data_IF_525371324705
#
_entry.id   IF_525371324705
#
_cell.length_a   1.000
_cell.length_b   1.000
_cell.length_c   1.000
_cell.angle_alpha   90.00
_cell.angle_beta   90.00
_cell.angle_gamma   90.00
#
_symmetry.space_group_name_H-M   'P 1'
#
loop_
_entity.id
_entity.type
_entity.pdbx_description
1 polymer ?
#
# COMPACT_ATOMS: atom_id res chain seq x y z
N UNK A 1 42.04 22.66 -48.14
CA UNK A 1 42.70 22.50 -47.63
C UNK A 1 43.14 23.54 -46.43
N UNK A 2 42.90 23.20 -45.43
CA UNK A 2 43.77 22.48 -44.08
C UNK A 2 42.71 22.28 -43.25
N UNK A 3 42.71 21.48 -42.30
CA UNK A 3 42.21 20.97 -41.03
C UNK A 3 42.93 21.77 -39.62
N UNK A 4 41.73 22.19 -38.77
CA UNK A 4 42.84 22.03 -37.03
C UNK A 4 41.22 21.91 -36.45
N UNK A 5 41.58 19.97 -36.32
CA UNK A 5 41.05 19.63 -34.73
C UNK A 5 41.39 20.12 -33.37
N UNK A 6 39.48 20.60 -32.59
CA UNK A 6 39.97 20.78 -31.26
C UNK A 6 38.36 20.68 -30.65
N UNK A 7 38.98 19.26 -29.98
CA UNK A 7 38.34 18.24 -29.23
C UNK A 7 37.99 19.28 -27.28
N UNK A 8 37.27 19.64 -27.16
CA UNK A 8 36.75 19.84 -25.61
C UNK A 8 36.13 19.11 -24.88
N UNK A 9 36.49 18.25 -24.11
CA UNK A 9 35.51 17.45 -23.24
C UNK A 9 35.19 18.40 -22.27
N UNK A 10 33.73 18.25 -22.04
CA UNK A 10 33.15 18.47 -21.06
C UNK A 10 33.04 17.42 -20.36
N UNK A 11 33.97 17.40 -19.11
CA UNK A 11 34.34 16.74 -17.88
C UNK A 11 32.72 16.66 -17.14
N UNK A 12 31.79 16.02 -16.98
CA UNK A 12 30.33 16.20 -16.17
C UNK A 12 31.05 15.84 -14.82
N UNK A 13 31.08 16.57 -13.63
CA UNK A 13 31.29 16.09 -12.30
C UNK A 13 30.61 16.13 -11.84
N UNK A 14 30.63 14.49 -11.91
CA UNK A 14 29.33 13.71 -10.90
C UNK A 14 29.53 14.36 -9.37
N UNK A 15 28.82 15.04 -9.03
CA UNK A 15 28.87 15.01 -7.67
C UNK A 15 28.45 13.50 -6.57
N UNK A 16 29.84 13.02 -6.03
CA UNK A 16 29.52 11.40 -5.26
C UNK A 16 28.74 12.47 -4.56
N UNK A 17 27.42 12.56 -3.80
CA UNK A 17 26.75 12.70 -2.70
C UNK A 17 27.42 11.91 -1.40
N UNK A 18 28.49 12.63 -0.21
CA UNK A 18 28.87 11.83 0.23
C UNK A 18 28.12 10.45 0.47
N UNK A 19 28.65 9.67 0.80
CA UNK A 19 28.38 7.73 1.82
C UNK A 19 29.05 8.11 3.19
N UNK A 20 28.10 8.77 3.76
CA UNK A 20 28.25 9.00 5.15
C UNK A 20 27.72 8.11 5.83
N UNK A 21 28.76 6.92 6.22
CA UNK A 21 28.83 6.15 7.07
C UNK A 21 28.14 6.36 8.23
N UNK A 22 26.89 6.31 8.90
CA UNK A 22 25.74 6.08 9.48
C UNK A 22 26.48 5.84 10.83
N UNK A 23 27.15 6.63 11.59
CA UNK A 23 27.77 6.47 12.90
C UNK A 23 26.81 5.37 13.44
N UNK A 24 27.07 4.01 14.58
CA UNK A 24 25.99 3.21 14.85
C UNK A 24 25.50 3.73 16.25
N UNK A 25 25.98 4.87 16.33
CA UNK A 25 24.88 5.34 17.63
C UNK A 25 24.15 6.44 17.20
N UNK A 26 24.70 6.87 16.22
CA UNK A 26 23.33 8.07 15.14
C UNK A 26 22.05 6.86 14.61
N UNK A 27 22.24 6.18 14.09
CA UNK A 27 21.34 4.86 13.86
C UNK A 27 20.65 4.73 14.70
N UNK A 28 21.39 4.25 15.79
CA UNK A 28 20.30 3.57 17.12
C UNK A 28 19.49 5.01 18.12
N UNK A 29 20.01 6.03 18.03
CA UNK A 29 19.08 7.42 18.25
C UNK A 29 18.07 7.49 17.36
N UNK A 30 18.48 7.80 16.03
CA UNK A 30 16.58 7.19 14.99
C UNK A 30 16.19 6.37 15.09
N UNK A 31 16.55 5.15 15.58
CA UNK A 31 15.55 4.34 16.29
C UNK A 31 14.85 4.37 17.44
N UNK A 32 15.41 4.83 18.19
CA UNK A 32 15.14 5.28 19.80
C UNK A 32 14.42 6.70 19.72
N UNK A 33 14.56 7.50 18.99
CA UNK A 33 13.70 8.33 19.14
C UNK A 33 12.41 8.52 17.54
N UNK A 34 12.50 7.38 16.88
CA UNK A 34 11.39 6.85 16.17
C UNK A 34 11.25 7.94 14.75
N UNK A 35 13.02 8.85 15.20
CA UNK A 35 13.20 9.58 13.91
C UNK A 35 14.33 9.19 12.47
N UNK A 36 13.71 9.73 11.41
CA UNK A 36 14.57 9.35 9.83
C UNK A 36 15.50 10.25 10.02
N UNK A 37 16.08 10.27 8.83
CA UNK A 37 17.38 11.33 8.98
C UNK A 37 16.66 12.10 8.04
N UNK A 38 15.66 12.07 7.28
CA UNK A 38 14.91 12.77 6.06
C UNK A 38 13.61 14.03 7.67
N UNK A 39 12.94 13.19 8.54
CA UNK A 39 12.25 13.75 9.37
C UNK A 39 13.02 14.39 10.04
N UNK A 40 14.24 14.77 10.87
CA UNK A 40 15.35 15.11 11.13
C UNK A 40 15.30 16.15 11.06
N UNK A 41 15.76 16.72 9.31
CA UNK A 41 15.87 17.41 8.93
C UNK A 41 14.48 18.94 8.73
N UNK A 42 13.38 17.97 9.15
CA UNK A 42 12.44 18.23 8.80
C UNK A 42 11.30 18.78 10.65
N UNK A 43 12.46 18.60 11.53
CA UNK A 43 12.27 19.13 12.78
C UNK A 43 11.94 17.84 14.05
N UNK A 44 11.73 16.29 13.34
CA UNK A 44 11.74 15.43 14.67
C UNK A 44 13.07 15.95 15.33
N UNK A 45 12.91 15.67 16.45
CA UNK A 45 14.14 15.54 17.86
C UNK A 45 14.81 14.71 18.18
N UNK A 46 15.88 14.21 17.89
CA UNK A 46 16.60 12.85 17.79
C UNK A 46 16.99 12.57 19.26
N UNK A 47 17.24 13.40 20.24
CA UNK A 47 17.16 13.75 22.04
C UNK A 47 15.70 13.33 22.44
N UNK A 48 14.76 13.32 22.06
CA UNK A 48 13.26 12.98 22.67
C UNK A 48 12.81 11.40 22.15
N UNK A 49 11.95 11.24 23.57
CA UNK A 49 11.78 9.93 22.86
C UNK A 49 10.61 9.58 21.88
N UNK A 50 10.11 8.39 21.32
CA UNK A 50 9.39 8.14 19.98
C UNK A 50 7.90 8.63 20.38
N UNK A 51 7.43 8.46 21.73
CA UNK A 51 6.08 8.93 22.03
C UNK A 51 6.08 10.09 21.69
N UNK A 52 7.15 11.28 22.75
CA UNK A 52 7.07 12.64 22.03
C UNK A 52 7.46 13.27 20.97
N UNK A 53 8.21 12.80 20.02
CA UNK A 53 8.32 12.58 18.66
C UNK A 53 6.66 12.97 17.86
N UNK A 54 6.33 11.56 18.28
CA UNK A 54 5.28 11.03 17.91
C UNK A 54 3.66 12.13 18.10
N UNK A 55 4.00 12.59 19.18
CA UNK A 55 2.67 13.87 19.96
C UNK A 55 3.34 14.86 19.02
N UNK A 56 4.19 14.92 18.81
CA UNK A 56 5.12 16.35 17.68
C UNK A 56 4.41 15.87 16.37
N UNK A 57 3.92 14.92 16.22
CA UNK A 57 3.80 14.25 14.40
C UNK A 57 4.58 13.45 13.59
N UNK A 58 5.90 13.72 14.51
CA UNK A 58 7.18 13.08 13.93
C UNK A 58 7.32 11.69 14.30
N UNK A 59 6.79 10.81 13.06
CA UNK A 59 6.71 9.43 13.60
C UNK A 59 5.88 8.32 12.83
N UNK A 60 6.10 8.41 11.81
CA UNK A 60 5.15 7.60 10.27
C UNK A 60 5.54 6.26 11.26
N UNK A 61 4.62 5.95 11.29
CA UNK A 61 4.40 4.08 11.90
C UNK A 61 6.05 3.44 11.62
N UNK A 62 6.19 2.71 12.26
CA UNK A 62 7.68 1.95 12.56
C UNK A 62 7.31 1.08 10.68
N UNK A 63 8.37 1.12 10.24
CA UNK A 63 8.73 0.08 8.99
C UNK A 63 7.82 -1.13 8.99
N UNK A 64 7.09 -0.19 7.85
CA UNK A 64 5.78 -1.98 7.72
C UNK A 64 7.04 -3.49 7.38
N UNK A 65 6.90 -4.71 8.48
CA UNK A 65 7.62 -5.81 8.05
C UNK A 65 7.94 -5.53 6.56
N UNK A 66 9.10 -5.91 6.29
CA UNK A 66 9.72 -5.74 4.89
C UNK A 66 8.62 -6.76 4.42
N UNK A 67 7.79 -6.20 3.67
CA UNK A 67 7.19 -7.24 2.48
C UNK A 67 5.25 -7.01 2.84
N UNK A 68 5.22 -5.98 3.25
CA UNK A 68 4.22 -4.68 2.65
C UNK A 68 4.64 -3.72 2.13
N UNK A 69 3.86 -4.35 1.05
CA UNK A 69 3.79 -3.86 -0.39
C UNK A 69 2.95 -2.16 -0.18
N UNK A 70 2.61 -1.74 -1.07
CA UNK A 70 1.84 -0.63 -0.75
C UNK A 70 0.52 -0.69 -0.38
N UNK A 71 -0.59 -0.11 0.90
CA UNK A 71 -1.43 -0.95 1.17
C UNK A 71 -2.06 -0.59 -0.03
N UNK A 72 -2.91 -1.74 -0.89
CA UNK A 72 -4.07 -1.91 -1.65
C UNK A 72 -5.10 -1.37 -1.00
N UNK A 73 -5.91 -0.86 -1.70
CA UNK A 73 -7.53 -0.40 -1.56
C UNK A 73 -7.99 -1.27 -1.43
N UNK A 74 -7.84 -2.43 -1.44
CA UNK A 74 -8.89 -3.81 -1.33
C UNK A 74 -8.53 -4.93 0.22
N UNK A 75 -7.49 -4.25 0.62
CA UNK A 75 -6.81 -4.87 1.93
C UNK A 75 -8.08 -4.90 2.62
N UNK A 76 -8.62 -5.74 3.70
CA UNK A 76 -9.39 -6.09 4.38
C UNK A 76 -10.54 -7.17 4.35
N UNK A 77 -11.69 -6.93 5.74
CA UNK A 77 -13.08 -7.72 5.67
C UNK A 77 -13.92 -6.98 5.14
N UNK A 78 -14.37 -8.11 4.12
CA UNK A 78 -16.09 -7.40 3.69
C UNK A 78 -17.14 -8.43 3.52
N UNK A 79 -17.98 -8.09 3.78
CA UNK A 79 -19.26 -8.44 4.14
C UNK A 79 -20.19 -8.85 2.38
N UNK A 80 -20.33 -9.27 1.41
CA UNK A 80 -21.41 -9.80 0.73
C UNK A 80 -22.77 -9.29 1.16
N UNK A 81 -23.29 -9.15 1.45
CA UNK A 81 -24.85 -9.13 1.86
C UNK A 81 -26.06 -9.23 0.39
N UNK A 82 -26.88 -9.96 0.67
CA UNK A 82 -28.14 -9.84 -0.03
C UNK A 82 -29.21 -9.25 -0.30
N UNK A 83 -30.29 -8.51 -1.14
CA UNK A 83 -31.09 -7.48 -1.04
C UNK A 83 -31.86 -7.41 0.27
N UNK A 84 -31.80 -8.61 0.72
CA UNK A 84 -33.11 -8.66 2.06
C UNK A 84 -31.86 -8.46 3.12
N UNK A 85 -30.72 -7.85 3.04
CA UNK A 85 -29.72 -7.76 4.30
C UNK A 85 -28.52 -8.52 4.65
N UNK A 86 -29.53 -9.79 4.03
CA UNK A 86 -28.62 -11.32 4.69
C UNK A 86 -27.30 -11.35 4.13
N UNK A 87 -26.59 -12.17 5.18
CA UNK A 87 -25.04 -12.49 4.50
C UNK A 87 -24.93 -13.64 3.96
N UNK A 88 -24.83 -13.09 2.79
CA UNK A 88 -24.65 -14.46 1.90
C UNK A 88 -22.71 -14.64 1.58
N UNK A 89 -22.32 -13.89 1.73
CA UNK A 89 -20.39 -14.10 1.78
C UNK A 89 -19.64 -13.76 2.63
N UNK A 90 -18.52 -14.09 3.45
CA UNK A 90 -17.44 -13.36 3.83
C UNK A 90 -16.20 -13.11 3.17
N UNK A 91 -16.00 -12.09 2.85
CA UNK A 91 -14.26 -11.96 2.28
C UNK A 91 -13.40 -11.68 3.10
N UNK A 92 -12.09 -11.66 2.61
CA UNK A 92 -10.93 -10.98 3.24
C UNK A 92 -9.97 -11.14 2.19
N UNK A 93 -9.40 -9.83 1.98
CA UNK A 93 -8.42 -9.89 1.18
C UNK A 93 -7.14 -9.12 1.96
N UNK A 94 -6.20 -9.55 1.95
CA UNK A 94 -4.93 -8.86 2.07
C UNK A 94 -4.07 -7.95 1.71
N UNK A 95 -2.63 -7.33 1.82
CA UNK A 95 -2.20 -6.60 1.94
C UNK A 95 -1.48 -7.22 0.08
N UNK A 96 -1.23 -8.19 -0.21
CA UNK A 96 -1.07 -9.07 -1.55
C UNK A 96 -2.04 -9.06 -2.61
N UNK A 97 -3.29 -8.72 -2.11
CA UNK A 97 -4.47 -9.17 -2.76
C UNK A 97 -5.01 -10.18 -2.93
N UNK A 98 -4.24 -11.49 -2.07
CA UNK A 98 -5.04 -12.87 -1.92
C UNK A 98 -6.30 -12.57 -1.32
N UNK A 99 -7.11 -13.51 -2.23
CA UNK A 99 -8.81 -13.34 -1.90
C UNK A 99 -9.36 -14.72 -1.38
N UNK A 100 -9.82 -14.33 -0.18
CA UNK A 100 -10.77 -15.94 0.44
C UNK A 100 -12.39 -15.49 0.58
N UNK A 101 -12.89 -16.28 0.03
CA UNK A 101 -14.22 -15.97 -0.24
C UNK A 101 -15.10 -17.57 1.00
N UNK A 102 -15.58 -16.93 2.15
CA UNK A 102 -15.39 -18.15 3.45
C UNK A 102 -14.93 -18.96 3.69
N UNK A 103 -13.67 -18.08 3.96
CA UNK A 103 -12.41 -18.86 4.05
C UNK A 103 -11.31 -19.41 3.19
N UNK A 104 -12.11 -19.91 1.91
CA UNK A 104 -11.87 -20.50 0.51
C UNK A 104 -11.11 -19.78 -0.49
N UNK A 105 -9.43 -20.06 -0.03
CA UNK A 105 -8.64 -18.86 -1.27
C UNK A 105 -9.23 -19.29 -2.81
N UNK A 106 -9.23 -18.20 -3.59
CA UNK A 106 -9.82 -17.74 -4.58
C UNK A 106 -8.84 -17.16 -5.33
N UNK A 107 -8.95 -17.08 -6.81
CA UNK A 107 -8.36 -16.06 -8.07
C UNK A 107 -8.73 -15.04 -7.96
N UNK A 108 -8.39 -13.83 -7.93
CA UNK A 108 -8.38 -12.79 -8.62
C UNK A 108 -7.54 -12.06 -9.56
N UNK A 109 -8.12 -10.92 -9.51
CA UNK A 109 -7.43 -10.12 -11.20
C UNK A 109 -8.19 -8.70 -10.76
N UNK A 110 -6.96 -7.78 -11.11
CA UNK A 110 -7.94 -6.57 -11.36
C UNK A 110 -7.82 -6.50 -12.94
N UNK A 111 -9.46 -5.63 -12.70
CA UNK A 111 -10.17 -5.41 -14.36
C UNK A 111 -10.61 -3.88 -14.28
N UNK A 112 -9.94 -3.00 -14.99
CA UNK A 112 -10.90 -1.60 -14.99
C UNK A 112 -10.63 -1.05 -13.83
N UNK A 113 -9.83 -1.28 -13.13
CA UNK A 113 -9.49 -0.11 -11.30
C UNK A 113 -10.49 -0.60 -10.22
N UNK A 114 -11.40 -2.37 -10.57
CA UNK A 114 -11.50 -3.15 -9.72
C UNK A 114 -10.74 -4.67 -9.01
N UNK A 115 -10.62 -4.96 -8.17
CA UNK A 115 -10.61 -6.29 -8.10
C UNK A 115 -11.53 -6.95 -8.21
N UNK A 116 -11.47 -8.23 -9.36
CA UNK A 116 -12.60 -9.09 -10.02
C UNK A 116 -12.38 -10.61 -9.70
N UNK A 117 -13.41 -11.15 -8.74
CA UNK A 117 -12.98 -12.84 -8.24
C UNK A 117 -14.18 -13.67 -8.37
N UNK A 118 -14.02 -14.92 -8.49
CA UNK A 118 -15.27 -15.85 -8.66
C UNK A 118 -14.83 -16.97 -7.97
N UNK A 119 -16.20 -17.37 -7.31
CA UNK A 119 -16.18 -19.08 -6.52
C UNK A 119 -17.37 -19.07 -7.41
N UNK A 120 -17.18 -20.71 -8.23
CA UNK A 120 -18.38 -21.27 -8.78
C UNK A 120 -18.98 -20.05 -10.15
N UNK A 121 -20.26 -19.63 -9.78
CA UNK A 121 -21.23 -19.34 -10.89
C UNK A 121 -21.16 -17.83 -10.35
N UNK A 122 -20.46 -17.77 -9.14
CA UNK A 122 -20.81 -16.32 -8.49
C UNK A 122 -19.48 -15.16 -8.94
N UNK A 123 -19.78 -13.70 -9.19
CA UNK A 123 -18.92 -12.99 -9.58
C UNK A 123 -18.97 -11.68 -8.52
N UNK A 124 -17.72 -11.32 -7.70
CA UNK A 124 -17.52 -10.16 -6.93
C UNK A 124 -16.33 -8.98 -7.58
N UNK A 125 -17.16 -7.88 -7.61
CA UNK A 125 -16.41 -6.87 -7.41
C UNK A 125 -16.00 -5.98 -6.59
N UNK A 126 -14.98 -5.32 -6.61
CA UNK A 126 -14.61 -4.69 -5.67
C UNK A 126 -14.02 -3.25 -6.12
N UNK A 127 -14.08 -2.02 -6.05
CA UNK A 127 -13.46 -0.81 -6.84
C UNK A 127 -12.19 -0.71 -6.10
N UNK A 128 -11.15 -0.04 -6.80
CA UNK A 128 -10.21 0.64 -6.33
C UNK A 128 -10.23 2.02 -5.35
N UNK A 129 -11.30 2.69 -6.43
CA UNK A 129 -11.68 3.89 -6.03
C UNK A 129 -12.69 3.81 -4.83
N UNK A 130 -12.19 3.88 -3.37
CA UNK A 130 -13.19 4.31 -2.55
C UNK A 130 -13.84 5.70 -2.58
N UNK A 131 -13.62 6.44 -3.11
CA UNK A 131 -14.75 7.58 -3.40
C UNK A 131 -15.90 7.11 -4.17
N UNK A 132 -16.16 6.00 -4.62
CA UNK A 132 -17.20 5.57 -5.16
C UNK A 132 -17.86 4.54 -4.49
N UNK A 133 -19.05 4.65 -4.21
CA UNK A 133 -19.91 4.50 -3.02
C UNK A 133 -20.63 3.46 -3.47
N UNK A 134 -20.81 2.39 -2.95
CA UNK A 134 -22.56 1.54 -3.72
C UNK A 134 -22.14 0.70 -4.83
N UNK A 135 -21.02 0.64 -5.69
CA UNK A 135 -20.26 0.17 -6.56
C UNK A 135 -19.61 -1.37 -6.50
N UNK A 136 -19.11 -1.77 -5.42
CA UNK A 136 -18.47 -2.87 -4.74
C UNK A 136 -20.12 -3.95 -4.85
N UNK A 137 -19.77 -5.20 -5.66
CA UNK A 137 -20.74 -5.89 -5.63
C UNK A 137 -21.01 -7.39 -5.89
N UNK A 138 -21.81 -8.06 -5.83
CA UNK A 138 -21.85 -9.48 -5.95
C UNK A 138 -22.86 -9.87 -7.02
N UNK A 139 -22.81 -10.99 -7.90
CA UNK A 139 -23.75 -11.41 -8.75
C UNK A 139 -23.28 -12.68 -8.94
N UNK A 140 -24.45 -13.85 -8.59
CA UNK A 140 -24.67 -15.52 -9.01
C UNK A 140 -25.70 -15.28 -10.10
N UNK A 141 -24.84 -16.26 -11.53
CA UNK A 141 -25.02 -16.13 -12.51
C UNK A 141 -26.15 -17.38 -12.49
N UNK A 142 -26.05 -18.49 -11.88
CA UNK A 142 -26.88 -19.62 -11.86
C UNK A 142 -27.86 -18.89 -11.10
N UNK A 143 -28.25 -18.48 -9.98
CA UNK A 143 -29.45 -18.14 -9.18
C UNK A 143 -29.94 -16.96 -9.40
N UNK A 144 -29.32 -16.05 -10.48
CA UNK A 144 -29.99 -15.05 -10.67
C UNK A 144 -29.91 -14.27 -9.76
N UNK A 145 -28.68 -14.15 -9.11
CA UNK A 145 -28.97 -13.19 -7.21
C UNK A 145 -27.87 -12.19 -7.50
N UNK A 146 -28.22 -11.06 -6.93
CA UNK A 146 -27.19 -10.16 -6.26
C UNK A 146 -27.10 -9.41 -5.37
N UNK A 147 -26.12 -8.41 -4.82
CA UNK A 147 -26.65 -7.22 -3.83
C UNK A 147 -25.07 -6.80 -3.90
N UNK A 148 -25.24 -6.29 -2.16
CA UNK A 148 -24.06 -5.08 -2.16
C UNK A 148 -22.69 -5.77 -1.66
N UNK A 149 -21.72 -5.58 -1.61
CA UNK A 149 -20.24 -5.55 -0.70
C UNK A 149 -19.96 -4.75 0.43
N UNK A 150 -20.03 -4.74 1.80
CA UNK A 150 -19.43 -3.31 2.43
C UNK A 150 -18.40 -4.37 3.09
N UNK A 151 -17.08 -2.93 3.04
CA UNK A 151 -16.38 -3.18 4.49
C UNK A 151 -16.97 -3.80 5.93
N UNK A 152 -16.09 -4.69 6.55
CA UNK A 152 -16.41 -4.50 8.12
C UNK A 152 -16.07 -3.40 8.98
#
# INVERSE_FOLDING_TARGET
MKSCWISVAAIGLLSAAPAHAIDAKYARQLERSGCTQVSELQGCDITKTRAENAAAGFGTAAPAPAGAGPATPYAGQWVARAADGSTFATLRIDLRERVWVNGKRVKAKRSDGALVFRDGPVLFTIQGDRRLVGEDTWADFDAGTKGVIVAE
#
